data_IF_470106897452
#
_entry.id   IF_470106897452
#
_cell.length_a   1.000
_cell.length_b   1.000
_cell.length_c   1.000
_cell.angle_alpha   90.00
_cell.angle_beta   90.00
_cell.angle_gamma   90.00
#
_symmetry.space_group_name_H-M   'P 1'
#
loop_
_entity.id
_entity.type
_entity.pdbx_description
1 polymer ?
#
# COMPACT_ATOMS: atom_id res chain seq x y z
N UNK A 1 13.31 -2.07 -8.46
CA UNK A 1 14.85 -2.09 -7.78
C UNK A 1 14.37 -2.58 -6.32
N UNK A 2 14.95 -2.88 -5.28
CA UNK A 2 14.60 -2.76 -3.86
C UNK A 2 14.96 -1.58 -2.77
N UNK A 3 15.33 -0.70 -3.21
CA UNK A 3 15.97 0.57 -2.34
C UNK A 3 14.86 1.17 -2.79
N UNK A 4 14.69 2.38 -1.48
CA UNK A 4 14.16 3.44 -1.33
C UNK A 4 15.37 4.45 -0.93
N UNK A 5 15.13 5.50 -1.88
CA UNK A 5 16.35 6.80 -1.67
C UNK A 5 15.08 7.84 -1.00
N UNK A 6 15.80 8.22 0.07
CA UNK A 6 15.33 9.81 0.63
C UNK A 6 15.95 10.91 0.29
N UNK A 7 15.04 11.63 -0.24
CA UNK A 7 15.67 12.97 -0.94
C UNK A 7 15.03 14.63 -0.13
N UNK A 8 15.70 15.10 0.58
CA UNK A 8 14.87 16.33 1.35
C UNK A 8 14.93 17.88 0.54
N UNK A 9 13.30 17.76 -0.13
CA UNK A 9 12.70 18.67 -0.99
C UNK A 9 13.56 20.67 -0.28
N UNK A 10 13.43 20.90 0.70
CA UNK A 10 13.45 22.31 1.04
C UNK A 10 15.71 21.99 0.88
N UNK A 11 16.31 21.09 0.98
CA UNK A 11 17.54 21.41 1.36
C UNK A 11 18.52 20.78 -0.39
N UNK A 12 17.27 21.40 -1.47
CA UNK A 12 17.64 21.19 -3.06
C UNK A 12 17.69 19.74 -3.25
N UNK A 13 16.88 18.74 -2.67
CA UNK A 13 16.73 17.50 -3.21
C UNK A 13 17.79 16.70 -2.66
N UNK A 14 18.84 16.99 -1.58
CA UNK A 14 19.47 16.55 -1.19
C UNK A 14 20.01 15.16 -0.88
N UNK A 15 20.62 14.16 -1.09
CA UNK A 15 20.43 12.63 -0.42
C UNK A 15 20.38 12.90 1.44
N UNK A 16 19.35 12.51 1.81
CA UNK A 16 19.06 12.06 2.76
C UNK A 16 19.80 10.62 3.29
N UNK A 17 18.81 9.28 2.79
CA UNK A 17 19.21 8.04 3.28
C UNK A 17 19.08 7.14 2.12
N UNK A 18 19.49 5.67 1.88
CA UNK A 18 18.64 4.93 1.27
C UNK A 18 18.81 3.76 2.39
N UNK A 19 17.23 3.04 2.16
CA UNK A 19 16.49 2.40 3.22
C UNK A 19 16.38 0.74 2.06
N UNK A 20 17.53 -0.33 2.84
CA UNK A 20 17.38 -1.12 1.97
C UNK A 20 16.89 -2.78 2.96
N UNK A 21 15.67 -2.14 3.19
CA UNK A 21 14.69 -3.32 3.83
C UNK A 21 14.23 -4.28 3.15
N UNK A 22 13.85 -4.23 1.56
CA UNK A 22 13.15 -5.20 0.70
C UNK A 22 14.39 -5.77 0.43
N UNK A 23 13.74 -7.29 0.01
CA UNK A 23 14.45 -7.91 -0.42
C UNK A 23 14.30 -8.21 -1.91
N UNK A 24 13.34 -7.44 -2.19
CA UNK A 24 12.64 -7.81 -4.09
C UNK A 24 12.19 -6.16 -4.16
N UNK A 25 11.57 -6.46 -5.62
CA UNK A 25 10.95 -4.93 -6.00
C UNK A 25 9.82 -4.39 -5.03
N UNK A 26 10.09 -3.27 -5.06
CA UNK A 26 9.31 -2.83 -4.05
C UNK A 26 7.85 -1.78 -5.32
N UNK A 27 6.80 -1.97 -5.01
CA UNK A 27 6.15 -2.04 -5.61
C UNK A 27 4.61 -0.74 -5.10
N UNK A 28 4.72 -0.30 -4.40
CA UNK A 28 4.33 0.87 -4.01
C UNK A 28 4.89 1.67 -2.39
N UNK A 29 4.87 2.81 -2.44
CA UNK A 29 5.14 3.58 -1.17
C UNK A 29 4.12 4.91 -0.72
N UNK A 30 3.93 4.99 0.14
CA UNK A 30 3.08 5.69 0.63
C UNK A 30 3.58 6.59 1.56
N UNK A 31 3.24 8.24 1.74
CA UNK A 31 3.10 8.87 2.92
C UNK A 31 2.06 8.74 4.30
N UNK A 32 2.30 9.11 5.31
CA UNK A 32 1.32 9.13 6.40
C UNK A 32 1.42 9.73 7.38
N UNK A 33 0.54 10.56 7.99
CA UNK A 33 0.68 11.37 8.90
C UNK A 33 0.08 10.51 10.22
N UNK A 34 0.20 9.84 11.15
CA UNK A 34 0.06 9.21 12.15
C UNK A 34 0.54 9.95 13.24
N UNK A 35 -0.18 10.17 14.22
CA UNK A 35 -0.08 11.03 15.33
C UNK A 35 0.69 11.99 15.53
N UNK A 36 0.96 12.90 14.48
CA UNK A 36 1.56 14.15 14.19
C UNK A 36 2.74 13.46 13.69
N UNK A 37 3.37 12.35 13.52
CA UNK A 37 4.46 11.99 12.86
C UNK A 37 4.73 11.84 11.33
N UNK A 38 5.41 11.84 10.76
CA UNK A 38 5.54 11.21 9.33
C UNK A 38 5.44 10.23 9.48
N UNK A 39 4.81 9.22 8.63
CA UNK A 39 5.05 7.91 8.38
C UNK A 39 5.36 7.18 6.67
N UNK A 40 6.37 6.55 6.36
CA UNK A 40 6.63 5.70 5.47
C UNK A 40 6.04 4.63 5.41
N UNK A 41 5.03 3.93 4.58
CA UNK A 41 5.18 2.77 4.66
C UNK A 41 5.28 2.18 3.33
N UNK A 42 5.89 1.30 2.84
CA UNK A 42 6.24 0.68 1.55
C UNK A 42 5.76 -0.89 1.26
N UNK A 43 5.48 -1.15 0.35
CA UNK A 43 5.23 -2.74 -0.14
C UNK A 43 5.72 -3.40 -0.85
N UNK A 44 6.07 -4.65 -1.38
CA UNK A 44 6.44 -4.98 -2.63
C UNK A 44 6.64 -6.46 -2.81
N UNK A 45 7.12 -7.27 -3.73
CA UNK A 45 7.38 -8.31 -4.37
C UNK A 45 7.91 -9.68 -3.30
N UNK A 46 8.12 -9.26 -2.16
CA UNK A 46 9.03 -9.85 -1.22
C UNK A 46 8.16 -10.16 -0.03
N UNK A 47 6.16 -9.79 -0.57
CA UNK A 47 5.85 -10.43 0.28
C UNK A 47 5.35 -9.47 1.80
N UNK A 48 5.87 -7.97 1.85
CA UNK A 48 6.11 -7.30 3.14
C UNK A 48 5.82 -6.62 2.91
N UNK A 49 5.12 -5.49 4.04
CA UNK A 49 4.98 -4.23 4.32
C UNK A 49 5.73 -3.86 5.22
N UNK A 50 6.65 -2.65 5.14
CA UNK A 50 7.77 -1.97 6.09
C UNK A 50 6.91 -0.77 6.43
N UNK A 51 7.08 -0.66 7.89
CA UNK A 51 6.08 0.77 8.05
C UNK A 51 7.81 1.44 9.07
N UNK A 52 7.72 2.41 8.57
CA UNK A 52 8.64 3.44 8.94
C UNK A 52 8.51 4.98 9.22
N UNK A 53 9.10 5.23 10.70
CA UNK A 53 9.23 6.71 11.38
C UNK A 53 9.81 7.67 10.92
N UNK A 54 9.57 8.95 10.73
CA UNK A 54 10.46 9.85 10.23
C UNK A 54 11.15 10.15 11.73
N UNK A 55 12.28 10.47 12.45
CA UNK A 55 13.13 10.85 13.24
C UNK A 55 13.71 11.65 13.36
N UNK A 56 14.20 12.78 13.94
CA UNK A 56 15.30 13.30 14.17
C UNK A 56 16.86 12.84 14.82
N UNK A 57 17.70 12.15 14.39
CA UNK A 57 18.75 11.98 14.90
C UNK A 57 19.15 13.23 15.66
N UNK A 58 20.49 12.41 16.94
CA UNK A 58 21.19 13.21 17.34
C UNK A 58 21.62 14.48 17.12
N UNK A 59 22.36 14.07 15.93
CA UNK A 59 23.12 15.55 15.14
C UNK A 59 21.63 16.42 14.17
N UNK A 60 20.60 16.03 14.55
CA UNK A 60 19.35 16.79 13.87
C UNK A 60 19.14 16.48 12.70
N UNK A 61 19.74 15.34 12.15
CA UNK A 61 19.65 14.98 10.17
C UNK A 61 17.99 14.45 10.66
N UNK A 62 17.07 14.55 9.78
CA UNK A 62 16.10 13.96 9.31
C UNK A 62 16.33 12.53 8.62
N UNK A 63 15.53 11.65 9.79
CA UNK A 63 15.71 9.88 8.72
C UNK A 63 14.92 9.00 9.31
N UNK A 64 14.32 8.33 8.45
CA UNK A 64 13.52 7.32 8.44
C UNK A 64 14.25 5.72 9.26
N UNK A 65 13.16 5.40 10.12
CA UNK A 65 13.62 4.45 10.66
C UNK A 65 12.50 3.35 11.47
N UNK A 66 12.34 1.80 10.41
CA UNK A 66 11.91 1.05 10.49
C UNK A 66 11.15 0.43 11.86
N UNK A 67 10.18 0.58 12.12
CA UNK A 67 9.35 0.48 13.21
C UNK A 67 8.28 -1.11 13.52
N UNK A 68 7.57 -1.04 12.75
CA UNK A 68 7.27 -2.42 11.59
C UNK A 68 7.58 -3.36 10.96
N UNK A 69 7.44 -4.54 10.42
CA UNK A 69 7.49 -5.04 9.57
C UNK A 69 6.49 -6.53 9.33
N UNK A 70 5.64 -6.32 8.40
CA UNK A 70 4.21 -7.50 8.10
C UNK A 70 4.53 -8.25 6.83
N UNK A 71 4.99 -9.05 7.42
CA UNK A 71 5.06 -10.36 6.41
C UNK A 71 4.07 -11.03 6.06
N UNK A 72 3.70 -11.49 4.91
CA UNK A 72 2.41 -12.09 4.68
C UNK A 72 3.03 -13.33 3.24
N UNK A 73 2.09 -14.47 3.02
CA UNK A 73 2.21 -15.46 2.19
C UNK A 73 2.47 -14.65 0.33
N UNK A 74 1.67 -13.41 -0.10
CA UNK A 74 1.63 -13.06 -1.21
C UNK A 74 2.06 -12.24 -2.18
N UNK A 75 2.44 -11.79 -3.20
CA UNK A 75 3.30 -10.79 -3.29
C UNK A 75 2.01 -9.38 -4.03
N UNK A 76 2.26 -8.11 -3.02
CA UNK A 76 1.75 -6.99 -2.83
C UNK A 76 1.95 -6.16 -4.51
N UNK A 77 1.10 -5.82 -4.95
CA UNK A 77 1.33 -5.39 -6.12
C UNK A 77 0.28 -3.69 -5.84
N UNK A 78 -0.22 -3.30 -5.11
CA UNK A 78 -0.09 -1.89 -4.54
C UNK A 78 -0.68 -1.50 -3.25
N UNK A 79 -0.71 -0.59 -3.05
CA UNK A 79 -1.11 0.38 -1.98
C UNK A 79 -1.83 1.39 -1.42
N UNK A 80 -2.89 1.44 -0.47
CA UNK A 80 -3.79 2.56 -0.58
C UNK A 80 -3.18 3.41 0.85
N UNK A 81 -3.72 4.32 1.66
CA UNK A 81 -3.50 4.60 2.81
C UNK A 81 -4.86 5.38 3.07
N UNK A 82 -5.90 4.53 3.72
CA UNK A 82 -7.29 4.83 4.38
C UNK A 82 -7.16 6.57 4.70
N UNK A 83 -8.22 7.39 4.47
CA UNK A 83 -8.27 8.52 4.94
C UNK A 83 -8.78 9.38 6.33
N UNK A 84 -8.86 7.61 7.19
CA UNK A 84 -8.23 7.93 8.64
C UNK A 84 -6.60 8.26 8.79
N UNK A 85 -6.01 7.83 7.86
CA UNK A 85 -4.44 7.74 8.24
C UNK A 85 -4.36 6.18 9.11
N UNK A 86 -5.39 5.92 9.61
CA UNK A 86 -4.79 4.59 10.72
C UNK A 86 -5.06 2.92 9.60
N UNK A 87 -5.22 2.99 8.14
CA UNK A 87 -5.09 1.81 7.76
C UNK A 87 -4.35 1.44 6.27
N UNK A 88 -3.51 1.28 6.28
CA UNK A 88 -3.24 0.68 4.97
C UNK A 88 -3.44 -0.57 4.11
N UNK A 89 -4.26 -0.41 2.79
CA UNK A 89 -4.81 -0.98 2.23
C UNK A 89 -4.35 -1.57 0.96
N UNK A 90 -4.09 -2.63 1.21
CA UNK A 90 -3.13 -3.68 -0.04
C UNK A 90 -3.61 -4.75 -1.20
N UNK A 91 -3.57 -4.55 -2.68
CA UNK A 91 -3.76 -5.04 -3.60
C UNK A 91 -3.19 -6.22 -3.51
N UNK A 92 -3.18 -7.51 -3.16
CA UNK A 92 -2.59 -8.92 -3.33
C UNK A 92 -2.55 -10.02 -4.75
N UNK A 93 -1.51 -10.58 -4.60
CA UNK A 93 -1.51 -11.44 -6.13
C UNK A 93 -2.37 -12.37 -5.79
N UNK A 94 -3.39 -12.99 -4.76
CA UNK A 94 -4.38 -13.76 -4.44
C UNK A 94 -5.38 -13.64 -4.44
N UNK A 95 -5.73 -12.23 -4.98
CA UNK A 95 -7.04 -11.71 -5.23
C UNK A 95 -7.89 -10.89 -4.42
N UNK A 96 -6.92 -10.62 -2.81
CA UNK A 96 -7.57 -10.25 -1.71
C UNK A 96 -7.28 -8.91 -1.66
N UNK A 97 -8.22 -8.27 -0.97
CA UNK A 97 -7.45 -6.49 -0.50
C UNK A 97 -7.00 -6.87 0.40
N UNK A 98 -6.35 -5.97 1.59
CA UNK A 98 -5.58 -6.68 3.30
C UNK A 98 -5.72 -5.78 3.70
N UNK A 99 -6.00 -5.25 4.86
CA UNK A 99 -6.22 -4.16 5.81
C UNK A 99 -5.30 -4.74 6.65
N UNK A 100 -3.95 -3.63 7.36
CA UNK A 100 -3.08 -3.52 8.38
C UNK A 100 -3.01 -2.27 9.23
N UNK A 101 -3.34 -2.38 10.18
CA UNK A 101 -3.23 -1.26 10.85
C UNK A 101 -1.88 -0.52 10.95
N UNK A 102 -1.91 0.68 10.78
CA UNK A 102 -0.76 1.76 11.01
C UNK A 102 0.08 1.92 12.26
N UNK A 103 -0.81 1.91 13.14
CA UNK A 103 0.34 2.03 14.35
C UNK A 103 0.64 0.86 14.98
N UNK A 104 0.17 -0.36 14.57
CA UNK A 104 0.56 -1.58 15.27
C UNK A 104 1.21 -2.22 14.14
N UNK A 105 1.30 -1.73 12.94
CA UNK A 105 1.67 -2.80 12.05
C UNK A 105 0.65 -4.36 12.02
N UNK A 106 -0.36 -4.82 12.32
CA UNK A 106 -0.93 -5.83 12.28
C UNK A 106 -2.05 -6.18 11.43
N UNK A 107 -1.82 -7.21 10.85
CA UNK A 107 -3.38 -7.32 10.11
C UNK A 107 -4.66 -7.33 10.91
N UNK A 108 -5.89 -6.30 9.93
CA UNK A 108 -6.74 -6.45 10.77
C UNK A 108 -8.22 -6.81 9.82
N UNK A 109 -8.21 -6.88 8.57
CA UNK A 109 -9.35 -7.28 7.42
C UNK A 109 -8.55 -7.55 6.24
N UNK A 110 -9.63 -9.20 6.28
CA UNK A 110 -9.33 -9.47 4.44
C UNK A 110 -10.63 -9.39 3.82
N UNK A 111 -10.66 -9.21 2.68
CA UNK A 111 -11.78 -9.86 1.44
C UNK A 111 -11.43 -9.56 0.31
N UNK A 112 -12.21 -9.90 -0.53
CA UNK A 112 -12.33 -10.51 -2.18
C UNK A 112 -12.15 -9.06 -2.73
N UNK A 113 -11.25 -9.19 -3.51
CA UNK A 113 -10.95 -7.49 -4.56
C UNK A 113 -11.16 -7.84 -6.02
N UNK A 114 -11.57 -9.27 -6.43
CA UNK A 114 -12.14 -9.52 -8.06
C UNK A 114 -13.49 -10.45 -7.40
N UNK A 115 -14.37 -10.31 -7.73
CA UNK A 115 -15.39 -11.60 -7.99
C UNK A 115 -15.24 -12.83 -9.33
N UNK A 116 -13.96 -12.52 -9.94
CA UNK A 116 -13.24 -13.58 -10.63
C UNK A 116 -12.53 -14.78 -9.64
N UNK A 117 -12.62 -15.71 -10.38
CA UNK A 117 -12.01 -17.00 -10.16
C UNK A 117 -10.83 -16.99 -10.63
N UNK A 118 -9.83 -16.29 -11.37
CA UNK A 118 -8.76 -16.37 -11.53
C UNK A 118 -7.92 -14.81 -11.40
N UNK A 119 -6.82 -14.84 -11.94
CA UNK A 119 -6.00 -13.29 -12.10
C UNK A 119 -5.45 -13.15 -10.92
N UNK A 120 -4.90 -12.22 -10.50
CA UNK A 120 -4.52 -10.81 -9.67
C UNK A 120 -4.91 -10.13 -9.68
N UNK A 121 -4.88 -8.97 -8.21
CA UNK A 121 -5.21 -7.46 -8.46
C UNK A 121 -4.17 -6.33 -8.49
N UNK A 122 -3.78 -5.90 -9.51
CA UNK A 122 -3.14 -4.82 -9.86
C UNK A 122 -2.65 -3.81 -9.04
N UNK A 123 -4.15 -3.22 -9.03
CA UNK A 123 -4.27 -1.70 -8.50
C UNK A 123 -5.69 -1.50 -7.12
N UNK A 124 -5.20 -0.99 -6.39
CA UNK A 124 -6.49 -0.43 -5.25
C UNK A 124 -6.37 0.57 -5.00
N UNK A 125 -8.08 1.57 -5.04
CA UNK A 125 -7.50 3.16 -4.55
C UNK A 125 -8.72 2.91 -4.04
N UNK A 126 -8.61 4.42 -2.75
CA UNK A 126 -9.79 4.45 -2.07
C UNK A 126 -10.79 5.83 -2.32
N UNK A 127 -11.65 5.85 -2.49
CA UNK A 127 -12.86 6.80 -2.68
C UNK A 127 -12.36 8.14 -1.71
N UNK A 128 -12.32 9.28 -1.56
CA UNK A 128 -12.20 10.42 -0.95
C UNK A 128 -13.05 10.31 -0.29
N UNK A 129 -14.45 9.83 0.32
CA UNK A 129 -15.48 9.17 1.14
C UNK A 129 -14.76 8.24 2.48
N UNK A 130 -13.64 7.65 2.16
CA UNK A 130 -13.18 6.64 2.28
C UNK A 130 -14.48 5.25 2.56
N UNK A 131 -15.11 5.49 1.92
CA UNK A 131 -16.82 3.79 1.77
C UNK A 131 -16.50 2.70 0.70
N UNK A 132 -15.47 3.38 -0.57
CA UNK A 132 -14.86 2.22 -1.75
C UNK A 132 -14.21 2.37 -2.11
N UNK A 133 -14.16 1.33 -2.49
CA UNK A 133 -12.50 0.72 -2.45
C UNK A 133 -12.83 0.05 -4.22
N UNK A 134 -12.11 0.76 -4.81
CA UNK A 134 -11.60 0.64 -6.54
C UNK A 134 -10.48 -0.36 -6.49
N UNK A 135 -10.83 -1.92 -7.19
CA UNK A 135 -9.51 -2.21 -7.62
C UNK A 135 -9.62 -2.77 -9.15
N UNK A 136 -8.28 -3.24 -9.30
CA UNK A 136 -8.57 -3.58 -11.04
C UNK A 136 -7.72 -5.22 -10.72
N UNK A 137 -8.00 -6.15 -11.50
CA UNK A 137 -7.66 -7.09 -11.50
C UNK A 137 -7.02 -7.67 -13.35
N UNK A 138 -6.20 -8.44 -13.03
CA UNK A 138 -5.08 -9.54 -14.64
C UNK A 138 -6.42 -9.65 -15.51
N UNK A 139 -7.74 -10.11 -14.99
CA UNK A 139 -8.49 -10.86 -16.00
C UNK A 139 -9.55 -9.72 -16.44
N UNK A 140 -8.89 -8.16 -16.98
CA UNK A 140 -9.33 -7.26 -16.75
C UNK A 140 -10.71 -6.62 -16.76
N UNK A 141 -10.98 -7.25 -15.05
CA UNK A 141 -12.83 -6.36 -14.39
C UNK A 141 -11.40 -5.60 -13.38
N UNK A 142 -12.98 -4.57 -13.52
CA UNK A 142 -12.82 -3.47 -11.93
C UNK A 142 -13.84 -3.93 -11.21
N UNK A 143 -13.23 -3.68 -9.85
CA UNK A 143 -14.77 -3.68 -8.95
C UNK A 143 -14.61 -2.90 -8.38
N UNK A 144 -15.78 -2.43 -7.47
CA UNK A 144 -16.27 -1.16 -6.50
C UNK A 144 -16.57 -2.09 -5.14
N UNK A 145 -15.38 -2.29 -4.02
CA UNK A 145 -16.44 -2.79 -2.82
C UNK A 145 -16.70 -1.87 -1.70
N UNK A 146 -17.69 -2.20 -1.43
CA UNK A 146 -17.89 -1.29 0.24
C UNK A 146 -16.35 -1.69 0.89
N UNK A 147 -16.12 -1.07 1.44
CA UNK A 147 -15.01 -1.27 2.65
C UNK A 147 -15.17 -1.56 3.73
N UNK A 148 -16.47 -1.20 4.27
CA UNK A 148 -16.74 -1.84 5.50
C UNK A 148 -17.81 -3.57 6.09
N UNK A 149 -18.19 -3.43 4.57
CA UNK A 149 -19.07 -4.34 4.58
C UNK A 149 -18.11 -5.87 3.97
N UNK A 150 -17.00 -4.83 3.31
CA UNK A 150 -16.74 -5.99 2.24
C UNK A 150 -17.23 -6.79 1.02
N UNK A 151 -18.46 -6.28 0.78
CA UNK A 151 -19.52 -6.71 -0.08
C UNK A 151 -19.24 -5.74 -1.70
N UNK A 152 -19.44 -6.89 -2.87
CA UNK A 152 -18.96 -5.89 -4.24
C UNK A 152 -20.06 -5.25 -4.69
N UNK A 153 -20.00 -3.59 -4.70
CA UNK A 153 -21.11 -3.25 -5.16
C UNK A 153 -21.46 -2.89 -6.29
N UNK A 154 -19.97 -3.07 -7.56
CA UNK A 154 -20.04 -3.13 -9.26
C UNK A 154 -18.97 -3.97 -9.56
N UNK A 155 -19.13 -4.95 -10.34
CA UNK A 155 -18.38 -4.97 -11.36
C UNK A 155 -18.24 -4.44 -12.83
N UNK A 156 -17.31 -3.82 -12.93
CA UNK A 156 -17.02 -3.42 -14.92
C UNK A 156 -16.44 -4.11 -15.34
N UNK A 157 -16.39 -4.52 -17.33
CA UNK A 157 -15.45 -5.01 -17.83
C UNK A 157 -16.00 -4.28 -19.37
N UNK A 158 -15.13 -4.36 -19.91
CA UNK A 158 -15.13 -3.48 -20.99
C UNK A 158 -13.78 -3.38 -21.75
N UNK A 159 -12.48 -3.11 -21.28
CA UNK A 159 -11.83 -3.27 -21.34
C UNK A 159 -10.79 -3.96 -21.98
N UNK A 160 -10.20 -4.05 -23.31
CA UNK A 160 -9.55 -4.98 -24.05
C UNK A 160 -8.56 -5.28 -23.72
N UNK A 161 -7.61 -5.04 -22.84
CA UNK A 161 -6.31 -4.85 -21.82
C UNK A 161 -6.57 -4.44 -20.59
N UNK A 162 -5.05 -5.13 -19.61
CA UNK A 162 -5.19 -5.14 -17.96
C UNK A 162 -4.92 -3.36 -17.95
N UNK A 163 -6.10 -3.28 -17.04
CA UNK A 163 -6.20 -2.13 -16.63
C UNK A 163 -5.04 -1.91 -15.63
N UNK A 164 -4.34 -1.26 -15.35
CA UNK A 164 -2.75 -0.75 -14.75
C UNK A 164 -3.17 0.37 -13.84
N UNK A 165 -3.96 1.56 -14.04
CA UNK A 165 -4.19 2.50 -13.24
C UNK A 165 -5.60 2.78 -13.06
N UNK A 166 -5.40 3.23 -11.30
CA UNK A 166 -7.64 3.48 -11.16
C UNK A 166 -7.43 4.80 -10.82
#
# INVERSE_FOLDING_TARGET
DRLVHVFDVDEDYNFVQTLDDHSSSITAVRFLNAQSNLQMVSCGADKSIIFRQLQTSPDGQLQFNRVYNAAGKTTLYDMEVDVSHKHVITACQDRNIRVYNVLTGKHSKTFKGSVGEDGSLIKVALDASGIYVATSCTDKTLCIYDYYSGECMATMSGHSELVTGL
#
